data_IF_803681171262
#
_entry.id   IF_803681171262
#
_cell.length_a   1.000
_cell.length_b   1.000
_cell.length_c   1.000
_cell.angle_alpha   90.00
_cell.angle_beta   90.00
_cell.angle_gamma   90.00
#
_symmetry.space_group_name_H-M   'P 1'
#
loop_
_entity.id
_entity.type
_entity.pdbx_description
1 polymer ?
#
# COMPACT_ATOMS: atom_id res chain seq x y z
N UNK A 1 -10.34 18.75 13.25
CA UNK A 1 -10.76 17.45 12.20
C UNK A 1 -10.42 18.17 10.89
N UNK A 2 -9.52 18.05 10.10
CA UNK A 2 -9.62 18.42 8.85
C UNK A 2 -10.58 17.67 7.89
N UNK A 3 -11.23 18.06 7.09
CA UNK A 3 -11.84 17.42 5.83
C UNK A 3 -11.57 17.01 5.12
N UNK A 4 -12.01 15.72 4.45
CA UNK A 4 -11.46 15.01 3.29
C UNK A 4 -10.97 16.02 2.16
N UNK A 5 -11.18 17.04 1.93
CA UNK A 5 -11.32 17.96 0.56
C UNK A 5 -10.12 18.69 0.66
N UNK A 6 -9.27 18.61 1.62
CA UNK A 6 -8.42 19.57 1.50
C UNK A 6 -6.64 19.13 1.03
N UNK A 7 -7.13 18.13 0.42
CA UNK A 7 -6.04 17.71 0.05
C UNK A 7 -5.76 17.66 -1.78
N UNK A 8 -6.62 18.25 -2.59
CA UNK A 8 -6.49 18.63 -3.69
C UNK A 8 -5.86 19.70 -4.01
N UNK A 9 -4.34 19.78 -4.06
CA UNK A 9 -3.84 20.68 -4.20
C UNK A 9 -3.86 20.96 -5.47
N UNK A 10 -4.13 22.00 -6.10
CA UNK A 10 -4.20 22.80 -7.13
C UNK A 10 -2.82 22.26 -7.80
N UNK A 11 -2.95 21.48 -9.09
CA UNK A 11 -2.03 21.30 -9.79
C UNK A 11 -1.75 22.42 -11.15
N UNK A 12 -1.71 23.71 -10.71
CA UNK A 12 -1.21 24.89 -11.88
C UNK A 12 -0.91 25.59 -11.77
N UNK A 13 1.19 25.17 -11.66
CA UNK A 13 1.75 26.29 -11.53
C UNK A 13 3.10 26.05 -12.58
N UNK A 14 3.79 26.45 -13.61
CA UNK A 14 4.38 26.30 -14.13
C UNK A 14 4.93 25.53 -15.13
N UNK A 15 5.20 25.84 -16.23
CA UNK A 15 5.51 25.60 -17.68
C UNK A 15 6.45 26.26 -18.08
N UNK A 16 7.75 25.88 -18.12
CA UNK A 16 8.59 27.06 -19.44
C UNK A 16 7.84 27.09 -20.49
N UNK A 17 7.94 28.05 -21.47
CA UNK A 17 8.25 28.21 -22.41
C UNK A 17 8.86 27.83 -23.69
N UNK A 18 8.59 26.71 -24.29
CA UNK A 18 9.68 26.88 -25.86
C UNK A 18 9.25 26.99 -26.83
N UNK A 19 9.23 27.59 -27.50
CA UNK A 19 9.21 28.07 -29.28
C UNK A 19 9.27 27.24 -29.92
N UNK A 20 8.42 26.76 -30.82
CA UNK A 20 9.54 26.09 -31.76
C UNK A 20 8.75 24.75 -32.71
N UNK A 21 7.64 25.46 -34.08
CA UNK A 21 7.17 25.38 -35.01
C UNK A 21 6.90 24.04 -35.54
N UNK A 22 6.12 23.50 -36.06
CA UNK A 22 5.18 22.31 -37.45
C UNK A 22 4.89 21.23 -36.51
N UNK A 23 3.85 20.44 -36.84
CA UNK A 23 3.65 19.26 -37.17
C UNK A 23 2.23 19.16 -36.32
N UNK A 24 1.40 19.32 -36.46
CA UNK A 24 0.02 18.92 -36.36
C UNK A 24 0.27 17.36 -36.05
N UNK A 25 0.78 16.36 -35.34
CA UNK A 25 0.25 15.40 -34.89
C UNK A 25 -0.76 15.48 -34.33
N UNK A 26 -2.29 14.69 -34.67
CA UNK A 26 -3.39 14.26 -34.26
C UNK A 26 -3.09 13.34 -32.89
N UNK A 27 -2.92 13.91 -31.77
CA UNK A 27 -3.07 13.16 -30.37
C UNK A 27 -3.94 11.85 -30.64
N UNK A 28 -4.10 10.97 -30.63
CA UNK A 28 -4.88 9.64 -30.96
C UNK A 28 -5.30 9.82 -29.11
N UNK A 29 -6.97 10.07 -29.30
CA UNK A 29 -7.00 9.78 -27.96
C UNK A 29 -7.42 8.60 -27.41
N UNK A 30 -5.69 8.02 -26.38
CA UNK A 30 -5.77 6.55 -25.82
C UNK A 30 -7.19 6.69 -25.26
N UNK A 31 -7.89 5.43 -25.71
CA UNK A 31 -9.21 5.36 -25.35
C UNK A 31 -8.78 4.87 -23.59
N UNK A 32 -9.57 5.16 -22.99
CA UNK A 32 -9.33 4.78 -21.51
C UNK A 32 -10.03 3.29 -21.45
N UNK A 33 -9.15 2.50 -20.65
CA UNK A 33 -9.78 0.81 -20.54
C UNK A 33 -10.86 0.86 -20.18
N UNK A 34 -11.54 0.11 -21.27
CA UNK A 34 -13.10 -0.03 -20.85
C UNK A 34 -12.63 -1.34 -19.86
N UNK A 35 -13.07 -0.74 -18.45
CA UNK A 35 -13.50 -1.68 -17.56
C UNK A 35 -14.72 -2.90 -18.10
N UNK A 36 -13.92 -4.68 -17.61
CA UNK A 36 -15.23 -5.11 -17.68
C UNK A 36 -16.15 -5.62 -16.88
N UNK A 37 -17.18 -5.46 -17.43
CA UNK A 37 -18.67 -5.55 -17.08
C UNK A 37 -18.87 -6.32 -15.11
N UNK A 38 -17.88 -7.26 -15.20
CA UNK A 38 -17.60 -8.01 -13.83
C UNK A 38 -16.45 -7.72 -12.89
N UNK A 39 -15.95 -6.14 -13.20
CA UNK A 39 -14.65 -6.05 -12.55
C UNK A 39 -14.85 -6.06 -10.85
N UNK A 40 -16.31 -5.92 -10.36
CA UNK A 40 -16.54 -5.61 -8.82
C UNK A 40 -16.44 -7.22 -8.88
N UNK A 41 -16.84 -8.42 -9.60
CA UNK A 41 -16.31 -9.81 -8.66
C UNK A 41 -14.66 -10.28 -8.75
N UNK A 42 -14.39 -9.39 -9.80
CA UNK A 42 -12.84 -9.74 -9.88
C UNK A 42 -11.77 -9.03 -8.77
N UNK A 43 -12.39 -7.62 -8.29
CA UNK A 43 -11.61 -7.04 -7.29
C UNK A 43 -12.30 -7.55 -5.83
N UNK A 44 -13.62 -8.07 -5.58
CA UNK A 44 -14.14 -8.33 -4.47
C UNK A 44 -15.18 -7.15 -3.83
N UNK A 45 -14.95 -6.97 -2.83
CA UNK A 45 -15.69 -6.08 -1.83
C UNK A 45 -14.75 -4.94 -1.39
N UNK A 46 -15.36 -3.67 -1.06
CA UNK A 46 -14.54 -2.33 -0.65
C UNK A 46 -13.85 -1.50 -2.07
N UNK A 47 -14.42 -2.04 -3.02
CA UNK A 47 -13.89 -0.93 -4.37
C UNK A 47 -15.04 -0.50 -4.89
N UNK A 48 -14.72 0.75 -5.31
CA UNK A 48 -15.57 1.91 -5.67
C UNK A 48 -15.20 2.77 -7.33
N UNK A 49 -15.75 2.83 -7.95
CA UNK A 49 -15.80 4.13 -8.85
C UNK A 49 -14.90 5.55 -8.39
N UNK A 50 -14.21 5.94 -8.54
CA UNK A 50 -13.45 7.58 -8.81
C UNK A 50 -14.06 8.09 -9.81
N UNK A 51 -14.49 9.55 -9.46
CA UNK A 51 -14.79 10.20 -10.80
C UNK A 51 -14.73 10.22 -12.23
N UNK A 52 -12.98 9.58 -12.14
CA UNK A 52 -12.46 9.16 -13.64
C UNK A 52 -12.48 8.11 -13.86
N UNK A 53 -13.49 7.23 -13.20
CA UNK A 53 -14.14 5.66 -13.91
C UNK A 53 -13.15 5.11 -13.14
N UNK A 54 -11.78 5.07 -12.65
CA UNK A 54 -10.63 4.23 -12.29
C UNK A 54 -11.21 3.38 -10.88
N UNK A 55 -11.02 1.81 -10.67
CA UNK A 55 -11.59 1.48 -9.54
C UNK A 55 -11.01 2.13 -8.21
N UNK A 56 -11.03 2.50 -7.16
CA UNK A 56 -10.54 3.09 -5.89
C UNK A 56 -10.85 2.26 -4.44
N UNK A 57 -10.34 2.09 -3.58
CA UNK A 57 -10.53 1.76 -2.46
C UNK A 57 -9.71 2.53 -1.58
N UNK A 58 -10.02 2.90 -0.22
CA UNK A 58 -9.15 2.92 1.09
C UNK A 58 -8.59 1.92 1.89
N UNK A 59 -7.67 1.86 2.01
CA UNK A 59 -6.71 0.96 2.37
C UNK A 59 -6.21 1.39 4.17
N UNK A 60 -5.63 1.06 5.19
CA UNK A 60 -4.73 0.73 6.27
C UNK A 60 -4.24 -0.21 6.10
N UNK A 61 -2.80 0.05 6.36
CA UNK A 61 -1.33 -0.33 6.67
C UNK A 61 -0.90 0.06 7.79
N UNK A 62 0.29 -1.14 8.28
CA UNK A 62 0.80 -1.07 9.40
C UNK A 62 2.35 -1.61 9.11
N UNK A 63 3.04 -0.35 9.74
CA UNK A 63 4.88 -0.71 9.66
C UNK A 63 4.95 -1.46 11.79
N UNK A 64 4.83 -2.68 11.70
CA UNK A 64 5.02 -3.45 12.59
C UNK A 64 6.93 -3.49 12.54
N UNK A 65 7.42 -2.64 14.24
CA UNK A 65 8.81 -3.02 14.03
C UNK A 65 9.26 -3.87 15.59
N UNK A 66 10.00 -4.43 15.64
CA UNK A 66 10.31 -5.35 16.82
C UNK A 66 12.08 -6.35 16.60
N UNK A 67 12.59 -5.76 17.46
CA UNK A 67 14.25 -5.95 17.88
C UNK A 67 15.06 -6.07 16.57
N UNK A 68 15.07 -4.20 16.21
CA UNK A 68 15.89 -3.87 15.07
C UNK A 68 14.98 -3.90 13.80
N UNK A 69 14.29 -4.87 13.14
CA UNK A 69 13.27 -5.75 12.25
C UNK A 69 11.99 -5.02 12.09
N UNK A 70 11.81 -5.23 10.42
CA UNK A 70 10.42 -4.92 10.27
C UNK A 70 9.61 -6.06 9.73
N UNK A 71 8.48 -6.68 10.21
CA UNK A 71 7.81 -7.07 9.68
C UNK A 71 6.97 -6.93 7.72
N UNK A 72 7.17 -7.68 7.30
CA UNK A 72 6.68 -7.84 6.00
C UNK A 72 6.03 -8.77 6.04
N UNK A 73 4.85 -8.72 4.76
CA UNK A 73 4.53 -9.63 3.83
C UNK A 73 4.87 -10.20 2.29
N UNK A 74 5.16 -11.14 2.23
CA UNK A 74 6.03 -11.77 0.56
C UNK A 74 4.71 -12.02 0.25
N UNK A 75 4.36 -11.07 -1.37
CA UNK A 75 3.25 -11.98 -2.09
C UNK A 75 4.02 -11.80 -3.36
N UNK A 76 3.12 -12.73 -4.46
CA UNK A 76 3.08 -12.45 -5.95
C UNK A 76 2.12 -12.56 -6.85
N UNK A 77 2.34 -12.18 -8.16
CA UNK A 77 1.20 -11.71 -9.06
C UNK A 77 0.86 -12.88 -9.41
N UNK A 78 -0.64 -12.82 -9.51
CA UNK A 78 -1.70 -14.16 -9.81
C UNK A 78 -1.58 -14.15 -11.34
N UNK A 79 -1.19 -13.28 -12.20
CA UNK A 79 -0.57 -13.52 -13.70
C UNK A 79 0.54 -13.99 -13.75
N UNK A 80 1.94 -13.72 -12.73
CA UNK A 80 3.02 -13.90 -13.00
C UNK A 80 3.59 -14.48 -11.55
N UNK A 81 3.67 -15.49 -11.47
CA UNK A 81 4.31 -16.24 -10.15
C UNK A 81 5.89 -16.11 -10.07
N UNK A 82 6.06 -16.09 -10.59
CA UNK A 82 7.90 -15.00 -10.98
C UNK A 82 7.68 -13.90 -10.21
N UNK A 83 6.59 -13.11 -10.56
CA UNK A 83 7.17 -11.47 -9.84
C UNK A 83 6.37 -11.18 -8.80
N UNK A 84 7.56 -11.23 -7.71
CA UNK A 84 7.73 -11.25 -5.99
C UNK A 84 7.59 -9.86 -5.84
N UNK A 85 7.34 -9.53 -4.48
CA UNK A 85 7.51 -8.22 -3.93
C UNK A 85 7.15 -8.11 -2.41
N UNK A 86 7.16 -7.23 -1.53
CA UNK A 86 7.28 -7.41 0.13
C UNK A 86 6.49 -5.86 0.46
N UNK A 87 5.37 -5.98 1.12
CA UNK A 87 5.10 -5.01 1.64
C UNK A 87 4.04 -4.89 2.57
N UNK A 88 4.09 -3.90 3.57
CA UNK A 88 3.39 -3.92 5.01
C UNK A 88 1.91 -4.65 5.22
N UNK A 89 1.57 -5.67 6.63
CA UNK A 89 0.33 -5.82 6.47
C UNK A 89 -0.66 -5.31 6.37
N UNK A 90 -1.54 -5.43 6.41
CA UNK A 90 -3.30 -4.22 5.53
C UNK A 90 -3.89 -4.47 4.68
N UNK A 91 -4.85 -3.85 4.26
CA UNK A 91 -5.86 -4.20 3.82
C UNK A 91 -6.89 -3.30 3.41
N UNK A 92 -8.31 -3.08 3.01
CA UNK A 92 -8.97 -2.57 2.38
C UNK A 92 -10.13 -2.15 4.21
N UNK A 93 -10.40 -0.80 4.00
CA UNK A 93 -11.39 -0.61 5.00
C UNK A 93 -12.47 -0.96 4.84
N UNK A 94 -13.27 -1.55 5.81
CA UNK A 94 -14.08 -2.09 6.04
C UNK A 94 -15.79 -0.72 6.05
N UNK A 95 -17.13 -0.83 5.53
CA UNK A 95 -18.17 0.03 6.01
C UNK A 95 -18.27 0.46 7.49
N UNK A 96 -17.74 1.49 8.19
CA UNK A 96 -18.15 2.26 9.79
C UNK A 96 -16.68 1.17 10.31
N UNK A 97 -15.79 1.33 9.30
CA UNK A 97 -14.44 1.22 10.29
C UNK A 97 -14.27 2.43 10.22
N UNK A 98 -12.84 2.70 11.04
CA UNK A 98 -12.09 3.92 11.43
C UNK A 98 -10.94 2.95 10.60
N UNK A 99 -9.91 3.79 9.81
CA UNK A 99 -8.78 3.61 9.45
C UNK A 99 -7.72 2.82 10.45
N UNK A 100 -7.85 3.25 11.81
CA UNK A 100 -7.13 2.55 12.97
C UNK A 100 -7.49 1.31 13.02
N UNK A 101 -8.60 1.06 13.24
CA UNK A 101 -9.80 -0.50 13.08
C UNK A 101 -9.55 -1.30 12.59
N UNK A 102 -9.48 -0.95 10.85
CA UNK A 102 -9.09 -1.64 9.75
C UNK A 102 -7.54 -2.03 9.87
N UNK A 103 -6.58 -1.24 9.97
CA UNK A 103 -5.59 -1.90 10.20
C UNK A 103 -5.02 -2.38 11.63
N UNK A 104 -6.15 -2.68 12.82
CA UNK A 104 -5.78 -3.45 13.20
C UNK A 104 -6.23 -4.87 13.14
N UNK A 105 -7.69 -4.51 12.55
CA UNK A 105 -8.19 -6.03 11.93
C UNK A 105 -7.34 -7.00 10.91
N UNK A 106 -6.53 -6.05 10.24
CA UNK A 106 -6.16 -6.55 8.82
C UNK A 106 -4.91 -7.25 9.52
N UNK A 107 -4.13 -6.61 10.24
CA UNK A 107 -2.79 -7.27 10.93
C UNK A 107 -2.93 -8.83 11.55
N UNK A 108 -4.49 -8.75 12.44
CA UNK A 108 -4.81 -9.24 12.70
C UNK A 108 -4.96 -10.85 12.04
N UNK A 109 -5.97 -10.32 10.87
CA UNK A 109 -6.03 -11.44 9.76
C UNK A 109 -4.91 -11.96 9.09
N UNK A 110 -4.08 -11.41 8.79
CA UNK A 110 -2.77 -11.31 8.05
C UNK A 110 -1.78 -11.89 8.75
N UNK A 111 -1.41 -12.15 10.02
CA UNK A 111 -0.21 -12.30 10.98
C UNK A 111 -0.48 -12.90 12.33
N UNK A 112 -1.87 -12.83 12.45
CA UNK A 112 -2.31 -12.91 13.90
C UNK A 112 -1.68 -12.02 15.38
N UNK A 113 -1.40 -10.75 15.17
CA UNK A 113 -0.74 -9.98 15.89
C UNK A 113 -2.00 -9.44 16.01
N UNK A 114 -2.59 -9.48 17.17
CA UNK A 114 -3.47 -8.74 17.78
C UNK A 114 -3.10 -7.28 19.01
N UNK A 115 -3.92 -6.42 18.04
CA UNK A 115 -3.62 -5.20 19.44
C UNK A 115 -4.81 -4.11 19.05
N UNK A 116 -4.94 -3.08 20.11
CA UNK A 116 -6.02 -2.55 20.43
C UNK A 116 -5.48 -0.96 19.33
N UNK A 117 -6.48 -0.85 19.09
CA UNK A 117 -6.51 0.19 17.61
C UNK A 117 -5.46 1.53 18.44
N UNK A 118 -5.67 1.46 19.48
CA UNK A 118 -5.01 3.00 20.01
C UNK A 118 -3.82 3.06 20.26
N UNK A 119 -3.39 2.08 20.02
CA UNK A 119 -1.53 1.51 20.31
C UNK A 119 -1.17 1.87 18.54
N UNK A 120 -2.22 2.05 17.88
CA UNK A 120 -1.42 2.23 16.56
C UNK A 120 -1.06 3.84 16.35
N UNK A 121 0.03 4.37 16.06
CA UNK A 121 0.49 5.84 15.68
C UNK A 121 0.44 5.46 14.35
N UNK A 122 -0.62 6.95 13.73
CA UNK A 122 -0.16 7.42 12.63
C UNK A 122 1.16 7.65 11.78
N UNK A 123 1.25 7.17 10.96
CA UNK A 123 2.97 7.07 10.34
C UNK A 123 2.97 7.93 9.27
N UNK A 124 1.68 8.29 8.03
CA UNK A 124 1.52 8.87 6.73
C UNK A 124 0.79 8.50 6.47
N UNK A 125 0.97 8.56 4.74
CA UNK A 125 -0.53 8.46 3.93
C UNK A 125 0.22 7.73 2.27
N UNK A 126 -0.31 7.44 1.76
CA UNK A 126 -0.28 6.80 0.58
C UNK A 126 -0.79 7.05 -0.69
N UNK A 127 -1.30 7.52 -1.77
CA UNK A 127 -1.93 7.49 -3.02
C UNK A 127 -1.21 6.27 -3.82
N UNK A 128 -1.44 5.32 -3.94
CA UNK A 128 -1.31 4.37 -5.04
C UNK A 128 -1.84 4.18 -6.23
N UNK A 129 -1.50 4.48 -7.28
CA UNK A 129 -1.53 3.76 -8.60
C UNK A 129 -1.00 1.90 -9.30
N UNK A 130 -1.97 1.47 -9.44
CA UNK A 130 -1.01 -0.05 -9.17
C UNK A 130 -1.89 -1.29 -10.35
N UNK A 131 -1.57 -2.24 -10.70
CA UNK A 131 -2.24 -2.91 -11.28
C UNK A 131 -2.83 -4.44 -10.34
N UNK A 132 -4.09 -4.70 -10.29
CA UNK A 132 -4.42 -5.74 -9.80
C UNK A 132 -5.16 -6.66 -10.59
N UNK A 133 -4.99 -7.89 -10.68
CA UNK A 133 -5.94 -8.68 -11.43
C UNK A 133 -6.10 -8.06 -13.55
N UNK A 134 -4.58 -7.45 -13.73
CA UNK A 134 -5.11 -6.73 -14.52
C UNK A 134 -5.56 -5.64 -15.03
N UNK A 135 -6.29 -5.14 -14.36
CA UNK A 135 -7.04 -3.57 -14.13
C UNK A 135 -6.30 -2.64 -13.43
N UNK A 136 -5.78 -1.23 -13.33
CA UNK A 136 -5.37 -0.13 -13.11
C UNK A 136 -6.50 0.08 -11.95
N UNK A 137 -5.67 -0.12 -10.72
CA UNK A 137 -6.78 0.34 -9.35
C UNK A 137 -5.99 1.91 -8.46
N UNK A 138 -6.58 2.48 -7.87
CA UNK A 138 -5.84 3.53 -7.18
C UNK A 138 -6.62 3.03 -5.44
N UNK A 139 -5.48 3.33 -4.78
CA UNK A 139 -5.53 3.12 -3.74
C UNK A 139 -5.21 4.29 -2.91
N UNK A 140 -5.99 4.63 -1.71
CA UNK A 140 -5.45 5.77 -0.90
C UNK A 140 -5.09 5.04 0.56
N UNK A 141 -4.15 4.54 0.69
CA UNK A 141 -3.39 4.41 1.98
C UNK A 141 -3.41 5.12 3.07
N UNK A 142 -3.70 4.68 4.49
CA UNK A 142 -3.27 5.36 5.90
C UNK A 142 -2.10 4.48 6.48
N UNK A 143 -1.27 4.81 6.63
CA UNK A 143 -0.01 3.77 7.16
C UNK A 143 0.15 4.11 8.61
N UNK A 144 -0.02 3.29 9.73
CA UNK A 144 0.30 3.27 10.92
C UNK A 144 1.58 2.47 11.46
N UNK A 145 2.33 3.05 12.17
CA UNK A 145 3.27 2.28 13.02
C UNK A 145 3.21 1.67 14.36
N UNK A 146 3.53 0.57 14.49
CA UNK A 146 3.72 -0.40 15.34
C UNK A 146 4.86 -0.67 16.46
N UNK A 147 5.17 0.16 17.42
CA UNK A 147 7.04 -0.86 17.56
C UNK A 147 6.39 -1.65 18.96
N UNK A 148 7.43 -3.02 18.68
CA UNK A 148 6.93 -4.36 19.46
C UNK A 148 8.56 -4.59 20.44
N UNK A 149 8.64 -4.86 22.05
CA UNK A 149 9.41 -5.26 22.47
C UNK A 149 10.04 -6.85 22.27
N UNK A 150 9.23 -7.23 21.59
CA UNK A 150 9.49 -8.82 21.43
C UNK A 150 8.84 -9.34 19.78
N UNK A 151 9.31 -9.83 18.91
CA UNK A 151 8.24 -10.25 17.92
C UNK A 151 7.40 -11.80 18.61
N UNK A 152 6.36 -11.22 18.12
CA UNK A 152 5.02 -12.66 18.41
C UNK A 152 5.24 -13.80 17.41
N UNK A 153 4.78 -14.70 17.96
CA UNK A 153 4.79 -16.06 16.84
C UNK A 153 3.46 -15.74 15.50
N UNK A 154 4.17 -15.45 14.88
CA UNK A 154 3.28 -15.07 13.73
C UNK A 154 2.42 -16.94 13.45
N UNK A 155 1.50 -16.09 12.59
CA UNK A 155 0.36 -17.64 11.95
C UNK A 155 -0.30 -16.78 11.25
N UNK A 156 -1.15 -17.87 10.45
CA UNK A 156 -2.04 -17.47 8.95
C UNK A 156 -3.06 -18.34 8.60
N UNK A 157 -3.66 -19.06 10.06
CA UNK A 157 -4.29 -19.90 10.14
C UNK A 157 -5.90 -18.85 9.23
N UNK A 158 -6.18 -17.42 9.52
CA UNK A 158 -7.00 -16.86 9.25
C UNK A 158 -6.95 -16.07 7.67
N UNK A 159 -5.68 -16.44 7.01
CA UNK A 159 -5.83 -16.28 5.54
C UNK A 159 -6.78 -16.63 4.72
N UNK A 160 -7.70 -16.42 4.28
CA UNK A 160 -8.16 -16.36 2.99
C UNK A 160 -7.95 -17.28 1.82
N UNK A 161 -8.82 -18.09 1.26
CA UNK A 161 -8.30 -18.77 -0.12
C UNK A 161 -7.78 -17.81 -1.05
N UNK A 162 -8.04 -16.42 -0.96
CA UNK A 162 -7.88 -15.84 -2.03
C UNK A 162 -6.50 -15.35 -1.54
N UNK A 163 -5.78 -14.97 -0.67
CA UNK A 163 -4.73 -14.42 0.40
C UNK A 163 -3.90 -15.59 -0.09
N UNK A 164 -4.04 -17.31 0.38
CA UNK A 164 -3.15 -17.92 0.32
C UNK A 164 -3.00 -18.27 -0.89
N UNK A 165 -4.02 -18.26 -1.85
CA UNK A 165 -3.06 -18.38 -3.57
C UNK A 165 -2.40 -17.09 -3.97
N UNK A 166 -2.19 -16.00 -3.19
CA UNK A 166 -1.41 -14.53 -3.43
C UNK A 166 -0.15 -14.71 -2.27
N UNK A 167 -0.26 -14.85 -1.18
CA UNK A 167 0.75 -14.35 -0.36
C UNK A 167 1.50 -15.62 -0.02
N UNK A 168 2.92 -15.69 0.06
CA UNK A 168 4.20 -16.58 0.60
C UNK A 168 4.70 -16.58 1.30
N UNK A 169 4.11 -15.53 2.41
CA UNK A 169 4.57 -15.56 3.86
C UNK A 169 4.34 -14.34 4.49
N UNK A 170 5.36 -14.38 5.80
CA UNK A 170 5.31 -13.33 6.97
C UNK A 170 7.02 -13.40 7.38
N UNK A 171 7.91 -12.36 7.43
CA UNK A 171 9.10 -12.36 7.37
C UNK A 171 9.92 -11.05 8.21
N UNK A 172 10.57 -11.14 9.03
CA UNK A 172 11.14 -9.95 9.57
C UNK A 172 12.51 -9.41 8.66
N UNK A 173 12.65 -8.40 8.29
CA UNK A 173 13.89 -7.81 7.68
C UNK A 173 14.40 -6.44 8.57
N UNK A 174 15.93 -6.89 8.37
CA UNK A 174 16.69 -5.41 8.85
C UNK A 174 16.55 -4.81 8.16
N UNK A 175 17.23 -3.48 7.97
CA UNK A 175 17.58 -2.10 7.08
C UNK A 175 17.78 -2.81 5.71
N UNK A 176 19.25 -4.06 6.05
CA UNK A 176 20.49 -3.76 5.39
C UNK A 176 19.80 -5.37 4.79
N UNK A 177 18.94 -6.02 5.10
CA UNK A 177 18.18 -6.70 4.31
C UNK A 177 17.19 -6.18 3.16
N UNK A 178 16.37 -5.00 3.79
CA UNK A 178 15.72 -4.70 2.50
C UNK A 178 16.30 -3.95 1.68
N UNK A 179 17.36 -3.39 1.92
CA UNK A 179 18.67 -2.81 1.16
C UNK A 179 18.75 -3.63 -0.01
N UNK A 180 19.36 -4.42 0.69
CA UNK A 180 20.10 -5.89 -0.27
C UNK A 180 18.61 -6.42 -1.70
N UNK A 181 17.92 -6.55 -0.65
CA UNK A 181 16.45 -7.01 -1.53
C UNK A 181 16.28 -6.26 -2.83
N UNK A 182 16.26 -4.59 -2.28
CA UNK A 182 15.50 -4.11 -3.43
C UNK A 182 16.77 -3.73 -4.04
N UNK A 183 18.46 -3.80 -4.21
CA UNK A 183 18.92 -3.22 -5.06
C UNK A 183 19.19 -4.93 -5.64
N UNK A 184 18.64 -5.78 -5.46
CA UNK A 184 18.66 -7.33 -5.96
C UNK A 184 17.48 -7.32 -7.51
N UNK A 185 16.77 -5.93 -7.27
CA UNK A 185 15.45 -6.20 -7.73
C UNK A 185 14.08 -6.32 -7.01
N UNK A 186 14.36 -6.61 -6.44
CA UNK A 186 12.79 -7.29 -5.54
C UNK A 186 12.36 -5.69 -5.29
N UNK A 187 10.47 -5.84 -5.44
CA UNK A 187 9.79 -4.55 -5.32
C UNK A 187 9.45 -5.14 -3.73
N UNK A 188 9.62 -3.49 -3.55
CA UNK A 188 9.18 -3.12 -1.89
C UNK A 188 8.04 -2.37 -1.71
N UNK A 189 7.02 -2.44 -0.74
CA UNK A 189 5.82 -1.28 -1.23
C UNK A 189 5.21 -1.03 0.47
N UNK A 190 5.55 0.45 0.45
CA UNK A 190 5.84 1.37 -0.37
C UNK A 190 7.65 1.40 -0.73
N UNK A 191 7.62 2.13 -1.73
CA UNK A 191 9.50 1.78 -2.08
C UNK A 191 10.11 2.69 -0.91
N UNK A 192 9.78 3.69 -0.31
CA UNK A 192 10.18 4.93 0.29
C UNK A 192 10.66 3.88 1.87
N UNK A 193 9.72 3.21 2.24
CA UNK A 193 9.97 1.94 3.25
C UNK A 193 11.62 1.99 3.60
N UNK A 194 12.25 1.23 2.51
CA UNK A 194 13.69 1.15 2.32
C UNK A 194 14.39 2.05 2.96
N UNK A 195 14.13 3.41 2.47
CA UNK A 195 14.95 4.47 2.88
C UNK A 195 14.79 5.09 4.61
N UNK A 196 13.55 4.81 5.13
CA UNK A 196 13.32 5.18 5.92
C UNK A 196 13.25 3.90 7.30
N UNK A 197 13.43 2.34 6.74
CA UNK A 197 13.64 1.54 7.67
C UNK A 197 14.37 1.62 8.84
N UNK A 198 15.62 2.37 8.24
CA UNK A 198 16.55 2.11 9.69
C UNK A 198 15.91 3.11 11.20
N UNK A 199 15.58 4.39 10.57
CA UNK A 199 14.77 5.16 11.32
C UNK A 199 13.72 4.59 12.56
N UNK A 200 12.67 3.74 11.66
CA UNK A 200 11.43 3.09 12.19
C UNK A 200 12.27 2.45 13.15
N UNK A 201 12.96 1.17 12.59
CA UNK A 201 13.56 0.43 13.70
C UNK A 201 14.42 0.63 14.70
N UNK A 202 14.76 1.90 15.01
CA UNK A 202 15.28 2.28 16.00
C UNK A 202 14.47 2.87 16.85
N UNK A 203 13.94 4.13 16.20
CA UNK A 203 12.33 4.42 16.74
C UNK A 203 12.36 5.95 15.88
N UNK A 204 10.73 5.72 15.59
CA UNK A 204 10.18 6.79 15.11
C UNK A 204 9.74 8.12 15.66
N UNK A 205 10.11 9.47 15.39
CA UNK A 205 9.91 10.43 16.12
C UNK A 205 8.59 11.05 16.21
N UNK A 206 7.62 10.58 15.34
CA UNK A 206 6.21 11.33 15.39
C UNK A 206 6.11 12.14 14.22
N UNK A 207 6.98 12.51 13.27
CA UNK A 207 6.70 13.16 12.33
C UNK A 207 6.02 12.52 10.76
N UNK A 208 5.01 13.37 10.17
CA UNK A 208 4.45 12.03 9.60
C UNK A 208 5.15 11.46 7.96
N UNK A 209 5.24 10.73 7.67
CA UNK A 209 5.81 10.36 6.22
C UNK A 209 4.95 10.39 5.00
N UNK A 210 5.29 11.18 4.10
CA UNK A 210 4.40 10.87 2.89
C UNK A 210 4.94 9.87 2.07
N UNK A 211 4.01 9.09 1.64
CA UNK A 211 4.55 8.15 0.59
C UNK A 211 4.28 8.07 -0.70
N UNK A 212 4.96 7.66 -1.89
CA UNK A 212 4.50 8.37 -3.01
C UNK A 212 4.01 6.75 -3.84
#
# INVERSE_FOLDING_TARGET
MPNSQDWLGDASADQPQAEGQGGAVVASAKTKPQLPANWRQLLGAGWELNQQGTPWRQAARVVVVAQGQMLLVAGHDFSDAAHHWLFTPGGGIEAGESPAQAAARELAEETGIIVDPDRLSLLGYRQALFEFRALTCLASETFYYLPLEHKPQLNQERWTANERSLLDGLNWYSPHNLRQLSQAGLAIYPPELVNHAAKLVTGWDGTLLKFT
#
